data_IF_077164790412
#
_entry.id   IF_077164790412
#
_cell.length_a   1.000
_cell.length_b   1.000
_cell.length_c   1.000
_cell.angle_alpha   90.00
_cell.angle_beta   90.00
_cell.angle_gamma   90.00
#
_symmetry.space_group_name_H-M   'P 1'
#
loop_
_entity.id
_entity.type
_entity.pdbx_description
1 polymer ?
#
# COMPACT_ATOMS: atom_id res chain seq x y z
N UNK A 1 -32.76 12.66 86.22
CA UNK A 1 -31.73 12.45 86.97
C UNK A 1 -30.87 11.32 86.06
N UNK A 2 -29.71 12.07 85.37
CA UNK A 2 -28.93 11.86 85.21
C UNK A 2 -28.14 11.03 84.98
N UNK A 3 -27.04 10.01 84.09
CA UNK A 3 -26.11 10.97 83.01
C UNK A 3 -25.49 10.74 82.01
N UNK A 4 -24.91 11.77 81.39
CA UNK A 4 -23.54 11.87 80.48
C UNK A 4 -23.76 11.13 78.91
N UNK A 5 -23.66 12.01 78.45
CA UNK A 5 -22.65 11.78 76.40
C UNK A 5 -21.19 11.24 76.74
N UNK A 6 -21.16 11.25 75.22
CA UNK A 6 -19.58 11.71 75.01
C UNK A 6 -18.88 10.57 74.91
N UNK A 7 -17.58 9.90 73.95
CA UNK A 7 -17.49 10.39 72.70
C UNK A 7 -17.38 9.19 71.62
N UNK A 8 -17.34 9.12 70.38
CA UNK A 8 -16.59 10.07 69.20
C UNK A 8 -16.58 9.33 67.73
N UNK A 9 -17.08 10.24 67.01
CA UNK A 9 -17.40 10.17 65.86
C UNK A 9 -16.12 10.31 64.80
N UNK A 10 -16.11 9.77 63.53
CA UNK A 10 -14.61 9.37 62.68
C UNK A 10 -13.76 8.55 63.02
N UNK A 11 -13.80 7.48 61.97
CA UNK A 11 -12.91 7.13 60.63
C UNK A 11 -13.74 5.87 60.23
N UNK A 12 -13.78 6.21 59.36
CA UNK A 12 -13.69 6.78 57.65
C UNK A 12 -13.85 5.84 56.55
N UNK A 13 -14.88 6.43 55.49
CA UNK A 13 -15.49 5.78 54.41
C UNK A 13 -14.14 5.01 53.89
N UNK A 14 -14.35 3.68 53.39
CA UNK A 14 -13.44 2.68 52.91
C UNK A 14 -14.01 3.49 51.18
N UNK A 15 -13.97 4.13 50.59
CA UNK A 15 -13.79 4.52 49.16
C UNK A 15 -13.37 3.27 48.31
N UNK A 16 -14.28 2.33 48.11
CA UNK A 16 -13.93 1.74 46.80
C UNK A 16 -13.85 2.34 46.22
N UNK A 17 -12.42 2.66 45.56
CA UNK A 17 -11.90 3.09 44.36
C UNK A 17 -11.72 1.85 43.86
N UNK A 18 -12.88 1.83 42.87
CA UNK A 18 -13.03 1.20 41.88
C UNK A 18 -12.34 1.12 40.75
N UNK A 19 -10.99 0.91 40.78
CA UNK A 19 -10.00 1.05 39.35
C UNK A 19 -10.74 0.30 38.26
N UNK A 20 -11.35 1.29 37.82
CA UNK A 20 -11.75 0.97 36.40
C UNK A 20 -10.19 0.85 35.35
N UNK A 21 -10.14 -0.71 35.65
CA UNK A 21 -9.23 -0.89 34.65
C UNK A 21 -10.38 -1.16 33.20
N UNK A 22 -9.57 -0.15 32.35
CA UNK A 22 -9.82 -0.17 31.24
C UNK A 22 -9.45 -1.60 30.68
N UNK A 23 -10.38 -2.71 30.76
CA UNK A 23 -9.58 -3.86 29.87
C UNK A 23 -8.44 -3.35 29.18
N UNK A 24 -7.21 -3.80 28.74
CA UNK A 24 -6.44 -4.04 27.60
C UNK A 24 -6.78 -5.16 26.80
N UNK A 25 -7.64 -4.49 25.62
CA UNK A 25 -8.25 -5.87 25.12
C UNK A 25 -6.32 -6.45 24.49
N UNK A 26 -6.67 -7.53 24.38
CA UNK A 26 -5.79 -8.83 23.95
C UNK A 26 -5.55 -8.19 22.70
N UNK A 27 -4.17 -7.88 22.50
CA UNK A 27 -3.81 -7.51 20.81
C UNK A 27 -3.75 -8.84 19.94
N UNK A 28 -4.83 -7.98 18.91
CA UNK A 28 -5.13 -8.95 17.94
C UNK A 28 -3.76 -9.76 17.37
N UNK A 29 -4.10 -11.21 16.91
CA UNK A 29 -3.17 -11.95 16.04
C UNK A 29 -2.40 -11.44 14.50
N UNK A 30 -1.36 -11.71 14.36
CA UNK A 30 -1.07 -11.10 12.90
C UNK A 30 -2.43 -11.65 11.64
N UNK A 31 -2.86 -12.84 11.48
CA UNK A 31 -3.97 -13.63 11.08
C UNK A 31 -5.33 -12.78 11.22
N UNK A 32 -5.60 -12.15 12.74
CA UNK A 32 -6.86 -11.72 12.70
C UNK A 32 -6.57 -9.81 12.22
N UNK A 33 -5.23 -9.08 12.27
CA UNK A 33 -5.21 -8.26 11.27
C UNK A 33 -5.01 -8.19 9.84
N UNK A 34 -4.08 -9.35 9.49
CA UNK A 34 -4.66 -9.59 7.96
C UNK A 34 -6.27 -10.09 7.45
N UNK A 35 -6.96 -10.44 7.98
CA UNK A 35 -8.06 -10.83 7.16
C UNK A 35 -9.21 -9.35 7.35
N UNK A 36 -8.38 -8.21 8.58
CA UNK A 36 -9.57 -6.71 8.76
C UNK A 36 -8.65 -6.36 7.24
N UNK A 37 -7.46 -6.32 7.19
CA UNK A 37 -6.33 -5.57 5.73
C UNK A 37 -7.24 -5.89 5.12
N UNK A 38 -7.53 -7.50 4.42
CA UNK A 38 -7.33 -7.98 3.66
C UNK A 38 -9.28 -7.16 2.45
N UNK A 39 -10.27 -7.10 3.69
CA UNK A 39 -11.48 -6.68 3.77
C UNK A 39 -11.37 -5.05 2.89
N UNK A 40 -10.38 -4.39 3.79
CA UNK A 40 -10.34 -2.57 3.52
C UNK A 40 -9.45 -2.45 2.77
N UNK A 41 -8.14 -3.07 2.41
CA UNK A 41 -7.17 -2.73 1.46
C UNK A 41 -7.74 -2.64 -0.33
N UNK A 42 -7.10 -1.65 -1.07
CA UNK A 42 -7.65 -1.62 -2.17
C UNK A 42 -6.14 -1.65 -2.99
N UNK A 43 -6.48 -1.75 -4.33
CA UNK A 43 -5.67 -1.29 -4.84
C UNK A 43 -6.16 -0.19 -6.42
N UNK A 44 -5.64 1.12 -6.35
CA UNK A 44 -5.84 2.02 -7.42
C UNK A 44 -4.63 2.30 -8.49
N UNK A 45 -5.29 2.31 -9.35
CA UNK A 45 -4.67 1.69 -10.82
C UNK A 45 -4.96 3.14 -11.80
N UNK A 46 -4.23 3.68 -12.45
CA UNK A 46 -4.57 4.63 -14.10
C UNK A 46 -5.09 3.76 -14.58
N UNK A 47 -6.55 4.27 -15.02
CA UNK A 47 -6.72 3.70 -16.66
C UNK A 47 -7.11 2.28 -16.15
N UNK A 48 -7.40 1.21 -15.27
CA UNK A 48 -8.01 0.27 -15.04
C UNK A 48 -9.35 0.42 -14.83
N UNK A 49 -10.11 -0.20 -15.54
CA UNK A 49 -11.04 -0.73 -16.54
C UNK A 49 -11.75 -2.48 -15.18
N UNK A 50 -13.15 -2.65 -15.03
CA UNK A 50 -13.50 -3.61 -14.86
C UNK A 50 -12.66 -5.17 -16.32
N UNK A 51 -12.36 -4.72 -17.54
CA UNK A 51 -12.26 -5.59 -18.54
C UNK A 51 -10.79 -5.92 -18.42
N UNK A 52 -9.84 -4.42 -17.55
CA UNK A 52 -8.73 -5.07 -17.44
C UNK A 52 -8.31 -5.70 -16.57
N UNK A 53 -8.50 -6.28 -15.83
CA UNK A 53 -8.41 -7.17 -14.30
C UNK A 53 -7.70 -8.12 -14.21
N UNK A 54 -7.96 -8.82 -15.16
CA UNK A 54 -6.86 -9.66 -15.41
C UNK A 54 -6.04 -9.53 -15.81
N UNK A 55 -5.55 -8.50 -16.52
CA UNK A 55 -4.13 -7.89 -17.15
C UNK A 55 -3.61 -7.32 -16.29
N UNK A 56 -3.77 -6.89 -15.29
CA UNK A 56 -3.78 -6.10 -13.94
C UNK A 56 -3.13 -7.30 -13.02
N UNK A 57 -3.55 -7.90 -12.96
CA UNK A 57 -3.50 -9.33 -11.79
C UNK A 57 -2.03 -10.13 -12.41
N UNK A 58 -2.51 -10.75 -13.52
CA UNK A 58 -1.14 -11.40 -14.26
C UNK A 58 -0.51 -10.30 -14.83
N UNK A 59 -0.35 -9.10 -14.58
CA UNK A 59 0.79 -7.87 -14.65
C UNK A 59 0.98 -7.76 -16.62
N UNK A 60 0.06 -8.48 -17.14
CA UNK A 60 -0.07 -8.14 -18.29
C UNK A 60 -0.85 -6.80 -19.13
N UNK A 61 -0.33 -6.68 -20.54
CA UNK A 61 -0.66 -5.41 -21.17
C UNK A 61 -1.26 -4.02 -20.79
N UNK A 62 -0.52 -3.86 -20.90
CA UNK A 62 -0.74 -1.94 -20.15
C UNK A 62 -1.20 -0.83 -20.41
N UNK A 63 -2.52 -0.26 -20.22
CA UNK A 63 -3.31 1.02 -20.91
C UNK A 63 -2.48 2.11 -21.54
N UNK A 64 -0.90 2.42 -20.53
CA UNK A 64 -0.19 3.61 -20.20
C UNK A 64 0.54 2.97 -21.59
N UNK A 65 0.92 1.93 -22.18
CA UNK A 65 1.94 1.80 -23.33
C UNK A 65 2.22 2.84 -24.31
N UNK A 66 2.68 3.45 -24.82
CA UNK A 66 2.82 4.51 -25.87
C UNK A 66 3.98 4.22 -26.85
N UNK A 67 4.15 4.52 -27.62
CA UNK A 67 5.21 4.02 -29.27
C UNK A 67 6.65 4.24 -28.40
N UNK A 68 6.72 5.05 -27.63
CA UNK A 68 8.02 5.61 -26.66
C UNK A 68 7.94 4.68 -25.70
N UNK A 69 7.58 3.55 -25.02
CA UNK A 69 7.41 2.95 -24.19
C UNK A 69 6.47 1.51 -24.10
N UNK A 70 6.35 0.97 -24.84
CA UNK A 70 5.90 0.24 -25.95
C UNK A 70 5.29 -0.48 -24.91
N UNK A 71 6.06 -0.80 -23.73
CA UNK A 71 5.51 -1.79 -23.03
C UNK A 71 4.38 -1.42 -21.46
N UNK A 72 5.10 0.12 -21.39
CA UNK A 72 4.13 0.84 -20.15
C UNK A 72 4.60 0.39 -18.92
N UNK A 73 4.61 1.21 -17.57
CA UNK A 73 4.84 0.70 -16.67
C UNK A 73 3.24 1.53 -15.89
N UNK A 74 2.33 0.19 -15.74
CA UNK A 74 1.14 0.22 -14.46
C UNK A 74 1.68 0.66 -13.02
N UNK A 75 1.70 2.36 -12.65
CA UNK A 75 1.85 2.45 -11.22
C UNK A 75 0.86 2.75 -10.55
N UNK A 76 0.21 1.39 -10.24
CA UNK A 76 -0.60 1.28 -9.36
C UNK A 76 -0.33 1.41 -7.94
N UNK A 77 -0.99 2.26 -6.79
CA UNK A 77 -1.02 2.48 -5.40
C UNK A 77 -1.16 1.53 -4.73
N UNK A 78 -1.89 1.43 -3.44
CA UNK A 78 -2.34 1.14 -2.20
C UNK A 78 -3.88 2.47 -1.91
N UNK A 79 -4.82 1.72 -1.16
CA UNK A 79 -5.70 2.50 -0.81
C UNK A 79 -6.48 1.88 0.54
N UNK A 80 -7.13 2.22 1.63
CA UNK A 80 -8.35 1.72 2.18
C UNK A 80 -9.12 2.58 2.47
N UNK A 81 -10.59 1.71 2.46
CA UNK A 81 -11.98 2.28 2.59
C UNK A 81 -11.78 2.84 3.82
N UNK A 82 -11.99 3.84 4.56
CA UNK A 82 -12.18 4.53 5.70
C UNK A 82 -13.46 5.48 6.03
N UNK A 83 -14.75 5.58 4.69
CA UNK A 83 -16.34 6.20 5.33
C UNK A 83 -16.63 5.55 3.78
N UNK A 84 -18.55 5.54 4.73
CA UNK A 84 -19.42 5.28 3.45
C UNK A 84 -20.54 6.51 3.86
N UNK A 85 -20.85 6.84 2.82
CA UNK A 85 -22.26 7.84 2.56
C UNK A 85 -23.13 7.00 1.59
N UNK A 86 -24.26 6.70 1.92
CA UNK A 86 -25.03 5.87 0.92
C UNK A 86 -24.66 4.85 0.00
N UNK A 87 -24.55 5.08 -1.44
CA UNK A 87 -23.89 4.56 -2.03
C UNK A 87 -22.25 4.43 -2.98
N UNK A 88 -22.04 5.56 -1.71
CA UNK A 88 -20.16 6.02 -1.75
C UNK A 88 -19.44 5.49 -1.12
N UNK A 89 -18.44 5.39 -1.76
CA UNK A 89 -17.38 4.67 -0.75
C UNK A 89 -16.16 5.63 -0.90
N UNK A 90 -15.33 6.10 0.33
CA UNK A 90 -14.19 6.72 0.50
C UNK A 90 -12.94 6.32 0.36
N UNK A 91 -11.83 6.62 0.39
CA UNK A 91 -10.85 5.52 -0.27
C UNK A 91 -9.76 6.43 0.06
N UNK A 92 -8.81 5.74 1.33
CA UNK A 92 -7.38 7.12 1.73
C UNK A 92 -6.71 6.97 1.47
N UNK A 93 -5.52 7.42 0.59
CA UNK A 93 -4.65 7.00 -0.36
C UNK A 93 -3.31 7.83 -0.03
N UNK A 94 -2.53 7.82 -1.03
CA UNK A 94 -1.13 9.42 -1.45
C UNK A 94 -1.68 9.83 -2.33
N UNK A 95 -1.33 11.14 -2.36
CA UNK A 95 -1.79 11.69 -3.68
C UNK A 95 -0.75 11.37 -4.61
N UNK A 96 0.16 10.83 -4.41
CA UNK A 96 1.31 10.51 -5.58
C UNK A 96 1.22 9.98 -6.40
N UNK A 97 -0.01 8.65 -5.82
CA UNK A 97 -1.09 7.94 -6.97
C UNK A 97 -1.93 8.42 -8.14
N UNK A 98 -1.90 9.81 -7.95
CA UNK A 98 -2.59 10.31 -8.73
C UNK A 98 -1.64 11.76 -9.82
N UNK A 99 -0.78 11.09 -10.45
CA UNK A 99 0.59 11.66 -11.55
C UNK A 99 -0.35 12.74 -11.69
N UNK A 100 -0.05 14.87 -11.54
CA UNK A 100 -0.65 15.13 -12.47
C UNK A 100 -0.95 15.48 -13.83
N UNK A 101 -0.21 14.60 -14.64
CA UNK A 101 0.40 14.58 -16.04
C UNK A 101 -1.57 13.58 -16.23
N UNK A 102 -1.94 13.01 -15.28
CA UNK A 102 -3.00 11.67 -15.94
C UNK A 102 -4.00 12.48 -15.65
N UNK A 103 -4.33 13.25 -14.43
CA UNK A 103 -5.36 14.53 -14.17
C UNK A 103 -5.71 15.42 -15.59
N UNK A 104 -4.40 16.32 -15.87
CA UNK A 104 -4.50 16.72 -17.13
C UNK A 104 -5.01 16.00 -18.15
N UNK A 105 -4.68 14.68 -18.75
CA UNK A 105 -4.86 13.81 -19.66
C UNK A 105 -6.37 13.69 -19.04
N UNK A 106 -7.17 13.84 -18.16
CA UNK A 106 -8.36 13.16 -17.98
C UNK A 106 -8.63 11.52 -17.73
N UNK A 107 -7.42 10.94 -17.39
CA UNK A 107 -7.76 9.47 -17.64
C UNK A 107 -8.44 8.84 -16.12
N UNK A 108 -8.96 8.35 -16.51
CA UNK A 108 -9.84 7.30 -15.27
C UNK A 108 -8.90 7.02 -14.16
N UNK A 109 -9.78 6.23 -13.33
CA UNK A 109 -8.59 5.22 -12.34
C UNK A 109 -9.37 4.42 -11.59
N UNK A 110 -9.17 3.16 -12.00
CA UNK A 110 -10.23 1.93 -10.91
C UNK A 110 -9.72 1.66 -9.78
N UNK A 111 -10.52 1.20 -8.84
CA UNK A 111 -10.51 0.76 -7.61
C UNK A 111 -10.85 -0.96 -7.34
N UNK A 112 -9.83 -1.61 -7.26
CA UNK A 112 -10.15 -2.86 -7.21
C UNK A 112 -10.08 -3.27 -5.66
N UNK A 113 -11.45 -3.60 -5.08
CA UNK A 113 -12.10 -4.24 -4.06
C UNK A 113 -12.03 -5.74 -3.68
N UNK A 114 -11.83 -5.79 -2.63
CA UNK A 114 -11.12 -7.27 -1.97
C UNK A 114 -12.34 -8.70 -2.54
N UNK A 115 -12.93 -8.37 -3.21
CA UNK A 115 -13.73 -9.23 -4.19
C UNK A 115 -13.27 -9.28 -5.50
N UNK A 116 -12.33 -8.89 -5.72
CA UNK A 116 -11.55 -8.08 -7.11
C UNK A 116 -12.38 -7.35 -8.32
N UNK A 117 -13.50 -6.89 -8.13
CA UNK A 117 -14.25 -5.96 -8.69
C UNK A 117 -13.20 -4.71 -8.73
N UNK A 118 -13.57 -4.24 -10.04
CA UNK A 118 -13.09 -3.02 -10.36
C UNK A 118 -14.28 -1.68 -10.42
N UNK A 119 -14.13 -0.97 -9.31
CA UNK A 119 -14.79 0.45 -9.56
C UNK A 119 -14.16 1.29 -10.37
N UNK A 120 -14.67 2.02 -11.62
CA UNK A 120 -13.76 2.80 -12.14
C UNK A 120 -14.45 4.10 -11.82
N UNK A 121 -13.23 5.18 -11.58
CA UNK A 121 -13.80 6.46 -11.12
C UNK A 121 -13.35 8.01 -12.55
N UNK A 122 -14.62 8.32 -12.79
CA UNK A 122 -13.82 9.42 -13.95
C UNK A 122 -13.85 10.58 -13.54
N UNK A 123 -13.64 11.63 -14.11
CA UNK A 123 -13.47 13.05 -13.57
C UNK A 123 -12.90 12.86 -12.15
N UNK A 124 -12.06 12.62 -12.30
CA UNK A 124 -10.67 12.33 -11.13
C UNK A 124 -9.64 14.11 -11.09
N UNK A 125 -9.29 14.80 -12.25
CA UNK A 125 -8.98 16.08 -12.22
C UNK A 125 -9.86 17.30 -11.21
N UNK A 126 -9.19 17.71 -10.48
CA UNK A 126 -9.59 18.27 -9.57
C UNK A 126 -9.78 19.76 -10.16
N UNK A 127 -8.74 20.08 -11.29
CA UNK A 127 -8.51 21.88 -11.72
C UNK A 127 -7.86 22.44 -10.83
N UNK A 128 -6.77 21.68 -10.26
CA UNK A 128 -5.68 22.66 -8.57
C UNK A 128 -4.73 22.49 -9.57
N UNK A 129 -3.89 21.77 -10.10
CA UNK A 129 -3.11 21.75 -10.47
C UNK A 129 -2.02 21.65 -9.65
N UNK A 130 -0.36 21.65 -10.21
CA UNK A 130 0.43 21.04 -9.38
C UNK A 130 1.95 22.18 -9.15
N UNK A 131 2.14 23.13 -8.19
CA UNK A 131 1.28 22.87 -6.85
C UNK A 131 -0.38 23.72 -7.23
N UNK A 132 -1.22 23.39 -5.54
CA UNK A 132 -2.67 22.83 -5.69
C UNK A 132 -3.05 24.90 -5.56
N UNK A 133 -3.87 25.12 -6.52
CA UNK A 133 -4.39 26.52 -6.61
C UNK A 133 -5.91 26.40 -6.06
N UNK A 134 -6.36 26.79 -5.06
CA UNK A 134 -7.90 26.92 -4.44
C UNK A 134 -7.81 25.96 -3.71
N UNK A 135 -9.24 26.16 -2.77
CA UNK A 135 -9.55 24.64 -1.97
C UNK A 135 -9.64 23.31 -2.37
N UNK A 136 -10.35 23.03 -1.50
CA UNK A 136 -10.93 21.53 -1.95
C UNK A 136 -12.30 21.02 -1.68
N UNK A 137 -12.73 20.76 -2.98
CA UNK A 137 -14.08 20.80 -3.55
C UNK A 137 -14.86 19.76 -3.15
N UNK A 138 -15.79 19.89 -2.37
CA UNK A 138 -16.23 18.32 -1.11
C UNK A 138 -16.87 17.22 -2.48
N UNK A 139 -17.59 17.40 -3.29
CA UNK A 139 -18.47 17.09 -4.23
C UNK A 139 -17.28 16.62 -5.39
N UNK A 140 -15.88 16.57 -5.39
CA UNK A 140 -15.00 15.95 -6.33
C UNK A 140 -14.99 14.56 -6.21
N UNK A 141 -14.89 13.95 -6.98
CA UNK A 141 -14.42 12.50 -7.15
C UNK A 141 -13.00 12.26 -6.32
N UNK A 142 -12.00 13.00 -6.65
CA UNK A 142 -10.79 13.28 -6.03
C UNK A 142 -10.90 14.70 -5.25
N UNK A 143 -10.25 14.15 -3.79
CA UNK A 143 -9.63 15.31 -3.06
C UNK A 143 -8.39 15.22 -2.36
N UNK A 144 -7.41 15.95 -3.02
CA UNK A 144 -5.96 16.33 -2.89
C UNK A 144 -5.53 17.04 -1.80
N UNK A 145 -4.80 16.95 -1.24
CA UNK A 145 -3.76 17.52 -0.12
C UNK A 145 -2.45 18.04 -0.04
N UNK A 146 -2.22 17.41 -1.51
CA UNK A 146 -0.96 17.53 -2.16
C UNK A 146 -1.06 17.35 -3.96
N UNK A 147 0.38 17.60 -4.21
CA UNK A 147 -0.04 17.06 -6.00
C UNK A 147 1.78 16.25 -6.09
N UNK A 148 1.63 15.32 -6.64
CA UNK A 148 2.35 14.87 -7.36
C UNK A 148 3.03 15.89 -8.69
N UNK A 149 4.68 16.54 -8.65
CA UNK A 149 4.93 17.25 -9.41
C UNK A 149 4.89 17.15 -11.02
N UNK A 150 4.59 17.66 -12.15
CA UNK A 150 4.76 16.99 -13.31
C UNK A 150 6.04 17.18 -14.28
N UNK A 151 6.80 18.60 -13.75
CA UNK A 151 8.08 18.50 -13.91
C UNK A 151 9.45 17.88 -13.17
N UNK A 152 8.95 17.54 -11.85
CA UNK A 152 10.66 17.21 -11.05
C UNK A 152 9.62 16.02 -10.64
N UNK A 153 10.75 14.49 -10.97
CA UNK A 153 9.99 13.44 -11.08
C UNK A 153 9.84 13.46 -8.80
N UNK A 154 9.59 12.27 -8.76
CA UNK A 154 9.21 12.50 -7.13
C UNK A 154 9.07 13.40 -6.35
N UNK A 155 8.59 14.35 -6.88
CA UNK A 155 8.29 15.98 -5.86
C UNK A 155 6.84 15.73 -5.57
N UNK A 156 6.75 15.77 -4.32
CA UNK A 156 5.03 15.96 -3.92
C UNK A 156 5.38 17.49 -3.52
N UNK A 157 4.56 17.97 -3.52
CA UNK A 157 4.27 19.73 -3.62
C UNK A 157 2.88 19.40 -2.08
N UNK A 158 3.12 20.28 -0.88
CA UNK A 158 1.88 19.59 -0.17
C UNK A 158 1.75 18.48 0.96
N UNK A 159 0.69 18.04 1.41
CA UNK A 159 0.91 16.81 2.03
C UNK A 159 0.42 15.48 0.95
N UNK A 160 0.94 14.51 1.48
CA UNK A 160 0.93 13.06 0.21
C UNK A 160 -0.03 12.81 0.86
N UNK A 161 -1.54 13.13 0.72
CA UNK A 161 -2.27 12.54 1.16
C UNK A 161 -3.42 13.02 0.08
N UNK A 162 -4.49 12.14 0.13
CA UNK A 162 -5.76 12.07 -1.39
C UNK A 162 -6.74 11.19 -0.34
N UNK A 163 -7.82 11.70 -0.95
CA UNK A 163 -9.38 11.00 -1.16
C UNK A 163 -9.91 10.40 -2.44
N UNK A 164 -9.64 9.24 -2.25
CA UNK A 164 -10.76 9.29 -3.85
C UNK A 164 -12.06 8.48 -3.26
N UNK A 165 -13.22 8.97 -4.49
CA UNK A 165 -14.50 8.40 -4.14
C UNK A 165 -14.61 7.49 -5.32
N UNK A 166 -15.77 6.04 -4.91
CA UNK A 166 -15.93 5.84 -5.80
C UNK A 166 -17.55 5.10 -4.99
N UNK A 167 -18.74 4.81 -6.45
CA UNK A 167 -20.50 4.48 -5.97
C UNK A 167 -20.24 2.51 -5.70
N UNK A 168 -21.11 1.77 -4.88
CA UNK A 168 -21.40 0.89 -5.28
C UNK A 168 -22.57 0.42 -4.99
N UNK A 169 -23.27 -0.53 -5.00
CA UNK A 169 -24.12 -1.22 -4.65
C UNK A 169 -24.08 -2.39 -3.32
N UNK A 170 -22.62 -2.57 -3.55
CA UNK A 170 -21.93 -3.67 -2.79
C UNK A 170 -21.92 -3.69 -1.61
N UNK A 171 -21.82 -3.88 -0.58
CA UNK A 171 -21.39 -3.67 0.97
C UNK A 171 -19.93 -4.21 0.82
N UNK A 172 -18.89 -2.87 1.44
CA UNK A 172 -17.32 -3.61 1.65
C UNK A 172 -17.44 -2.97 2.86
N UNK A 173 -16.42 -3.80 3.89
CA UNK A 173 -15.82 -3.29 4.94
C UNK A 173 -15.32 -2.03 4.60
N UNK A 174 -15.36 -1.00 6.01
CA UNK A 174 -15.09 0.14 6.37
C UNK A 174 -14.03 0.16 7.21
N UNK A 175 -12.79 0.30 7.38
CA UNK A 175 -11.54 0.40 8.32
C UNK A 175 -11.92 1.29 9.62
N UNK A 176 -11.76 0.61 11.00
CA UNK A 176 -11.86 1.36 11.93
C UNK A 176 -10.49 2.05 11.55
N UNK A 177 -10.66 3.62 12.49
CA UNK A 177 -9.45 4.68 12.51
C UNK A 177 -9.42 5.01 13.63
N UNK A 178 -8.07 4.44 13.85
CA UNK A 178 -7.66 5.03 15.58
C UNK A 178 -6.51 6.14 15.08
N UNK A 179 -5.87 6.12 16.65
CA UNK A 179 -5.12 7.57 17.03
C UNK A 179 -3.44 7.33 16.92
N UNK A 180 -2.44 7.96 15.96
CA UNK A 180 -1.25 7.52 15.95
C UNK A 180 -0.51 8.23 17.26
N UNK A 181 -1.18 8.73 17.78
CA UNK A 181 -0.80 8.55 19.90
C UNK A 181 -1.03 7.94 20.78
N UNK A 182 -1.52 6.28 20.33
CA UNK A 182 -1.98 5.64 20.88
C UNK A 182 -0.58 4.28 20.70
N UNK A 183 0.41 4.35 19.61
CA UNK A 183 1.15 3.82 18.88
C UNK A 183 2.72 4.51 19.92
N UNK A 184 3.40 3.77 20.14
CA UNK A 184 5.11 4.08 20.85
C UNK A 184 5.84 3.47 20.26
N UNK A 185 7.30 3.93 20.90
CA UNK A 185 8.58 3.38 19.81
C UNK A 185 8.40 1.95 20.71
N UNK A 186 8.95 1.20 19.29
CA UNK A 186 9.00 -0.32 19.20
C UNK A 186 7.45 -1.15 19.36
N UNK A 187 6.08 -0.13 19.32
CA UNK A 187 5.17 -1.44 19.46
C UNK A 187 5.22 -1.80 17.47
N UNK A 188 4.71 -2.79 17.37
CA UNK A 188 4.22 -3.14 16.07
C UNK A 188 3.50 -2.81 15.21
N UNK A 189 3.46 -2.38 14.15
CA UNK A 189 3.12 -1.69 13.21
C UNK A 189 2.62 -2.87 11.56
N UNK A 190 1.74 -3.11 11.01
CA UNK A 190 1.03 -3.37 9.71
C UNK A 190 0.66 -3.07 9.10
N UNK A 191 1.45 -3.07 7.79
CA UNK A 191 1.48 -2.63 7.10
C UNK A 191 1.03 -3.47 5.64
N UNK A 192 -0.78 -2.99 4.87
CA UNK A 192 -0.75 -3.82 3.76
C UNK A 192 -1.08 -3.10 2.64
N UNK A 193 -0.60 -3.30 1.30
CA UNK A 193 -0.92 -3.15 -0.02
C UNK A 193 -0.97 -4.34 -0.67
N UNK A 194 -0.48 -3.86 -2.46
CA UNK A 194 -0.27 -4.10 -3.01
C UNK A 194 1.17 -3.46 -3.93
N UNK A 195 2.28 -4.59 -3.66
CA UNK A 195 3.19 -4.79 -4.45
C UNK A 195 3.41 -4.38 -5.82
N UNK A 196 4.14 -4.04 -6.79
CA UNK A 196 4.41 -4.00 -8.11
C UNK A 196 5.71 -5.16 -8.42
N UNK A 197 4.63 -6.56 -8.74
CA UNK A 197 6.06 -7.35 -8.89
C UNK A 197 6.90 -7.37 -9.69
N UNK A 198 6.68 -6.65 -10.94
CA UNK A 198 7.35 -6.40 -11.86
C UNK A 198 8.80 -5.15 -12.01
N UNK A 199 8.83 -5.18 -10.89
CA UNK A 199 9.77 -4.16 -9.88
C UNK A 199 10.41 -4.91 -9.03
N UNK A 200 10.30 -6.07 -8.73
CA UNK A 200 11.19 -7.27 -7.91
C UNK A 200 12.06 -8.16 -9.00
N UNK A 201 13.01 -7.81 -8.03
CA UNK A 201 14.06 -9.34 -8.57
C UNK A 201 13.91 -10.75 -8.21
N UNK A 202 14.41 -11.63 -8.86
CA UNK A 202 14.17 -13.14 -7.81
C UNK A 202 15.44 -13.05 -7.12
N UNK A 203 15.49 -13.32 -6.05
CA UNK A 203 16.62 -13.25 -5.11
C UNK A 203 17.50 -14.41 -5.34
N UNK A 204 17.17 -15.53 -5.93
CA UNK A 204 18.24 -16.41 -6.76
C UNK A 204 18.84 -16.42 -7.32
N UNK A 205 18.28 -15.45 -8.50
CA UNK A 205 18.58 -15.32 -9.79
C UNK A 205 19.27 -13.43 -10.05
N UNK A 206 18.72 -12.98 -9.06
CA UNK A 206 19.03 -11.78 -9.39
C UNK A 206 18.64 -11.24 -10.41
N UNK A 207 17.60 -11.58 -11.39
CA UNK A 207 17.09 -10.93 -12.67
C UNK A 207 15.58 -10.50 -12.18
N UNK A 208 15.08 -9.56 -12.78
CA UNK A 208 13.89 -9.10 -12.66
C UNK A 208 12.62 -10.38 -13.08
N UNK A 209 11.81 -10.20 -12.26
CA UNK A 209 10.83 -11.48 -12.63
C UNK A 209 9.94 -11.38 -13.35
N UNK A 210 9.67 -10.01 -14.05
CA UNK A 210 9.15 -9.54 -15.70
C UNK A 210 7.68 -9.71 -15.53
N UNK A 211 7.29 -9.65 -16.47
CA UNK A 211 5.71 -9.21 -16.61
C UNK A 211 4.54 -10.30 -16.33
N UNK A 212 5.36 -11.81 -16.07
CA UNK A 212 4.59 -12.72 -16.23
C UNK A 212 4.36 -12.78 -13.79
N UNK A 213 4.86 -12.03 -13.54
CA UNK A 213 4.60 -12.37 -12.29
C UNK A 213 3.46 -11.72 -11.79
N UNK A 214 2.59 -12.47 -11.01
CA UNK A 214 1.40 -12.38 -10.53
C UNK A 214 1.29 -11.29 -9.28
N UNK A 215 0.36 -10.15 -9.52
CA UNK A 215 0.51 -8.94 -8.38
C UNK A 215 -0.51 -9.61 -7.11
N UNK A 216 -0.39 -9.28 -6.12
CA UNK A 216 -0.64 -10.00 -4.41
C UNK A 216 -0.44 -9.13 -3.78
N UNK A 217 -1.72 -8.83 -2.66
CA UNK A 217 -1.87 -8.03 -1.57
C UNK A 217 -0.90 -8.59 -0.70
N UNK A 218 0.22 -7.98 -0.08
CA UNK A 218 1.16 -8.08 0.99
C UNK A 218 0.72 -7.69 2.15
N UNK A 219 0.71 -8.23 3.24
CA UNK A 219 1.14 -7.60 5.00
C UNK A 219 2.56 -7.90 5.12
N UNK A 220 2.88 -6.58 5.43
CA UNK A 220 4.59 -6.88 6.07
C UNK A 220 4.29 -5.91 7.52
N UNK A 221 4.89 -5.81 8.37
CA UNK A 221 5.54 -5.63 9.81
C UNK A 221 6.19 -5.20 9.92
N UNK A 222 6.14 -4.60 11.56
CA UNK A 222 7.38 -4.57 12.03
C UNK A 222 7.32 -3.22 13.21
N UNK A 223 8.65 -2.99 14.04
CA UNK A 223 8.71 -1.77 14.87
C UNK A 223 8.68 -0.42 14.73
N UNK A 224 7.81 0.51 15.24
CA UNK A 224 8.07 1.70 15.00
C UNK A 224 9.07 2.37 15.68
N UNK A 225 10.40 3.37 14.59
CA UNK A 225 11.87 3.21 15.37
C UNK A 225 10.98 4.95 15.38
N UNK A 226 10.69 5.87 14.66
CA UNK A 226 10.80 7.51 15.23
C UNK A 226 9.07 7.75 15.06
N UNK A 227 8.85 8.77 15.61
CA UNK A 227 7.97 9.58 15.42
C UNK A 227 8.05 10.82 15.42
N UNK A 228 7.60 11.81 14.67
CA UNK A 228 7.94 13.62 14.87
C UNK A 228 6.66 13.84 14.59
N UNK A 229 6.22 15.60 14.72
CA UNK A 229 5.39 15.93 14.52
C UNK A 229 5.26 16.43 13.08
N UNK A 230 3.72 16.00 12.16
CA UNK A 230 3.78 15.85 10.55
C UNK A 230 4.19 17.03 10.04
N UNK A 231 3.89 18.73 10.73
CA UNK A 231 4.21 20.05 10.92
C UNK A 231 5.76 20.51 10.29
N UNK A 232 6.54 19.63 11.08
CA UNK A 232 8.22 19.21 10.90
C UNK A 232 8.98 18.28 9.62
N UNK A 233 7.80 17.31 9.88
CA UNK A 233 8.05 16.21 8.69
C UNK A 233 7.90 16.48 7.52
N UNK A 234 8.47 16.17 6.76
CA UNK A 234 8.32 16.13 4.82
C UNK A 234 7.11 15.84 4.39
N UNK A 235 6.41 16.23 3.82
CA UNK A 235 5.07 16.08 3.12
C UNK A 235 3.71 15.34 4.14
N UNK A 236 4.27 16.01 5.32
CA UNK A 236 3.12 15.19 6.52
C UNK A 236 3.34 13.52 6.64
N UNK A 237 4.95 12.91 6.34
CA UNK A 237 4.94 12.11 6.99
C UNK A 237 5.86 12.73 8.35
N UNK A 238 5.21 10.96 9.28
CA UNK A 238 5.29 11.20 10.92
C UNK A 238 5.53 10.12 11.60
N UNK A 239 5.36 9.01 10.81
CA UNK A 239 5.43 7.46 11.72
C UNK A 239 6.66 6.91 10.84
N UNK A 240 7.50 6.48 11.71
CA UNK A 240 8.72 6.15 10.76
C UNK A 240 8.81 4.29 11.04
N UNK A 241 9.04 3.34 10.73
CA UNK A 241 8.77 1.42 11.26
C UNK A 241 10.39 0.98 9.93
N UNK A 242 10.41 0.12 10.36
CA UNK A 242 11.15 -1.00 10.24
C UNK A 242 9.94 -1.92 9.24
N UNK A 243 10.45 -1.89 7.69
CA UNK A 243 9.67 -3.33 7.08
C UNK A 243 10.24 -3.43 6.41
N UNK A 244 8.80 -4.48 5.54
CA UNK A 244 9.90 -5.31 4.54
C UNK A 244 8.32 -4.86 3.19
N UNK A 245 7.71 -3.46 3.50
CA UNK A 245 7.32 -3.21 2.16
C UNK A 245 7.58 -2.95 0.88
N UNK A 246 7.02 -2.82 -0.20
CA UNK A 246 7.86 -3.25 -1.65
C UNK A 246 7.01 -1.63 -2.34
N UNK A 247 7.44 -1.54 -3.27
CA UNK A 247 6.81 -0.46 -4.27
C UNK A 247 5.54 -0.87 -4.71
N UNK A 248 5.03 0.47 -4.89
CA UNK A 248 2.90 -0.34 -4.76
C UNK A 248 2.27 -0.54 -3.62
N UNK A 249 2.57 -0.35 -2.36
CA UNK A 249 2.07 -0.34 -1.57
C UNK A 249 1.51 0.88 -0.53
N UNK A 250 2.29 1.83 -1.61
CA UNK A 250 1.60 3.37 -1.15
C UNK A 250 0.61 3.66 -0.89
N UNK A 251 -0.14 4.23 -0.20
CA UNK A 251 -1.55 4.55 -0.03
C UNK A 251 -2.25 3.69 0.77
N UNK A 252 -0.98 2.16 1.18
CA UNK A 252 -1.89 1.63 1.86
C UNK A 252 -2.10 1.42 3.39
N UNK A 253 -2.97 1.06 3.85
CA UNK A 253 -2.72 1.39 5.60
C UNK A 253 -2.06 0.80 6.80
N UNK A 254 -1.68 1.38 7.20
CA UNK A 254 -1.11 1.26 8.43
C UNK A 254 -1.68 0.89 9.90
N UNK A 255 -2.27 0.02 10.49
CA UNK A 255 -2.73 -0.37 11.45
C UNK A 255 -1.53 -1.00 12.49
N UNK A 256 -2.40 -0.59 14.12
CA UNK A 256 -2.05 -0.65 15.20
C UNK A 256 -1.75 -2.30 15.70
N UNK A 257 -1.71 -3.03 16.50
CA UNK A 257 -1.96 -4.10 16.89
C UNK A 257 -3.35 -4.85 17.58
N UNK A 258 -4.55 -3.94 17.17
CA UNK A 258 -5.63 -4.05 17.91
C UNK A 258 -6.69 -3.40 16.82
N UNK A 259 -5.80 -3.40 15.02
CA UNK A 259 -6.75 -3.41 13.94
C UNK A 259 -7.00 -2.34 13.50
N UNK A 260 -6.53 -1.06 14.03
CA UNK A 260 -7.29 0.33 13.71
C UNK A 260 -6.10 1.07 12.98
N UNK A 261 -6.58 1.74 11.86
CA UNK A 261 -5.44 3.07 11.01
C UNK A 261 -5.33 3.57 11.32
N UNK A 262 -3.90 3.75 11.57
CA UNK A 262 -2.66 4.82 12.45
C UNK A 262 -2.48 5.92 11.90
N UNK A 263 -1.89 5.45 10.37
CA UNK A 263 -1.77 5.65 9.09
C UNK A 263 -2.05 5.73 8.14
N UNK A 264 -1.18 5.97 6.95
CA UNK A 264 -1.33 6.02 5.58
C UNK A 264 0.49 5.64 5.08
N UNK A 265 0.90 4.91 4.75
CA UNK A 265 2.00 4.20 4.46
C UNK A 265 2.13 4.92 2.60
N UNK A 266 3.35 5.33 2.50
CA UNK A 266 4.04 6.39 1.04
C UNK A 266 5.19 6.20 0.87
N UNK A 267 5.96 6.10 1.91
CA UNK A 267 7.85 6.08 1.59
C UNK A 267 8.11 5.09 2.09
N UNK A 268 8.94 4.09 1.23
CA UNK A 268 9.76 3.20 1.88
C UNK A 268 11.01 3.63 1.95
N UNK A 269 11.69 3.55 2.93
CA UNK A 269 13.12 3.60 3.30
C UNK A 269 14.05 3.79 1.88
N UNK A 270 14.92 5.03 2.19
CA UNK A 270 16.26 5.04 1.38
C UNK A 270 17.36 3.61 1.44
N UNK A 271 17.27 3.80 2.59
CA UNK A 271 19.27 2.20 2.85
C UNK A 271 17.89 1.33 2.86
N UNK A 272 16.82 1.01 2.24
CA UNK A 272 16.48 -0.05 0.91
C UNK A 272 17.88 -0.02 0.21
N UNK A 273 19.04 0.99 -0.12
CA UNK A 273 19.79 1.07 -0.85
C UNK A 273 20.60 -0.13 -0.83
N UNK A 274 20.41 -0.89 0.38
CA UNK A 274 21.28 -2.42 0.27
C UNK A 274 20.44 -3.85 -0.75
N UNK A 275 19.25 -3.33 -0.33
CA UNK A 275 18.12 -4.09 -0.75
C UNK A 275 17.69 -3.32 -2.15
N UNK A 276 18.37 -2.05 -3.00
CA UNK A 276 18.46 -1.90 -4.01
C UNK A 276 19.01 -3.09 -5.31
N UNK A 277 19.82 -3.63 -4.85
CA UNK A 277 19.98 -4.53 -5.68
C UNK A 277 18.91 -5.53 -5.74
N UNK A 278 17.58 -5.97 -5.13
CA UNK A 278 16.52 -6.40 -5.44
C UNK A 278 15.44 -5.68 -6.24
N UNK A 279 15.67 -4.35 -7.38
CA UNK A 279 14.86 -4.01 -8.01
C UNK A 279 14.97 -3.57 -9.57
N UNK A 280 13.90 -3.74 -10.59
CA UNK A 280 14.74 -3.38 -11.80
C UNK A 280 14.60 -2.25 -12.03
N UNK A 281 13.36 -1.15 -11.54
CA UNK A 281 13.78 0.32 -12.02
C UNK A 281 15.06 0.99 -11.99
N UNK A 282 15.64 0.53 -11.25
CA UNK A 282 16.80 1.48 -10.32
C UNK A 282 17.80 0.87 -10.91
N UNK A 283 18.80 2.27 -11.47
CA UNK A 283 19.98 1.85 -12.41
C UNK A 283 21.14 1.06 -11.79
N UNK A 284 21.54 0.01 -12.35
CA UNK A 284 22.89 -0.86 -11.95
C UNK A 284 23.93 -0.37 -11.21
N UNK A 285 24.01 1.27 -12.16
CA UNK A 285 24.92 2.04 -11.69
C UNK A 285 24.65 3.09 -11.03
N UNK A 286 24.26 2.88 -9.88
CA UNK A 286 24.33 3.99 -8.67
C UNK A 286 25.73 4.17 -7.94
N UNK A 287 26.95 4.48 -8.60
CA UNK A 287 27.76 4.97 -8.21
C UNK A 287 27.66 6.05 -8.85
N UNK A 288 27.91 6.96 -7.70
CA UNK A 288 28.37 8.50 -7.82
C UNK A 288 27.21 9.39 -8.66
N UNK A 289 25.94 9.53 -7.91
CA UNK A 289 25.96 11.11 -8.09
C UNK A 289 24.46 10.79 -7.04
N UNK A 290 24.76 11.90 -6.07
CA UNK A 290 23.58 11.94 -5.11
C UNK A 290 22.97 11.53 -4.41
N UNK A 291 23.08 10.59 -3.27
CA UNK A 291 22.52 11.15 -1.61
C UNK A 291 23.52 10.13 -0.98
N UNK A 292 24.12 11.92 -0.38
CA UNK A 292 25.40 11.06 0.18
C UNK A 292 24.93 10.53 1.43
N UNK A 293 25.90 9.06 1.32
CA UNK A 293 26.36 9.02 2.44
C UNK A 293 28.02 8.89 2.89
N UNK A 294 28.00 9.53 4.12
CA UNK A 294 29.48 9.49 4.56
C UNK A 294 29.46 9.83 6.18
N UNK A 295 28.48 8.96 7.12
CA UNK A 295 28.92 8.68 8.14
C UNK A 295 27.91 8.00 9.54
N UNK A 296 27.91 7.51 10.30
CA UNK A 296 27.42 7.00 11.80
C UNK A 296 26.38 6.26 11.31
N UNK A 297 26.84 4.74 11.16
CA UNK A 297 25.93 3.27 12.23
C UNK A 297 26.64 4.31 13.68
N UNK A 298 26.28 4.92 14.42
CA UNK A 298 26.61 4.93 15.71
C UNK A 298 25.76 6.44 16.30
N UNK A 299 24.16 6.26 16.28
CA UNK A 299 24.01 6.93 17.29
C UNK A 299 21.84 6.66 16.99
N UNK A 300 21.52 5.70 17.13
CA UNK A 300 19.83 6.19 17.70
C UNK A 300 19.62 6.43 18.33
N UNK A 301 19.24 7.70 18.03
CA UNK A 301 18.95 8.93 19.29
C UNK A 301 18.56 10.37 18.51
N UNK A 302 18.41 10.36 17.01
CA UNK A 302 18.31 12.13 16.50
C UNK A 302 16.72 11.99 16.25
N UNK A 303 15.67 12.80 16.71
CA UNK A 303 14.84 13.58 15.85
C UNK A 303 15.16 14.21 14.65
N UNK A 304 15.94 14.19 13.80
CA UNK A 304 16.19 14.59 12.77
C UNK A 304 15.49 14.09 11.54
N UNK A 305 14.60 14.64 10.86
CA UNK A 305 13.22 13.76 10.03
C UNK A 305 14.26 13.48 8.70
N UNK A 306 15.48 14.02 8.47
CA UNK A 306 16.41 14.03 6.89
C UNK A 306 16.52 12.70 7.41
N UNK A 307 17.26 12.34 8.19
CA UNK A 307 17.80 11.01 8.95
C UNK A 307 16.31 9.81 8.56
N UNK A 308 15.81 9.96 9.35
CA UNK A 308 14.43 9.29 9.42
C UNK A 308 13.81 8.87 8.30
N UNK A 309 13.94 10.10 7.06
CA UNK A 309 13.34 9.75 6.19
C UNK A 309 14.21 8.62 5.24
N UNK A 310 15.13 8.98 5.02
CA UNK A 310 16.31 7.85 4.56
C UNK A 310 17.02 6.78 5.06
N UNK A 311 16.28 6.21 6.28
CA UNK A 311 16.65 5.07 6.40
C UNK A 311 15.38 4.04 7.00
N UNK A 312 14.26 4.78 7.48
CA UNK A 312 13.20 4.15 7.30
C UNK A 312 11.75 4.52 6.47
N UNK A 313 11.04 3.54 6.66
CA UNK A 313 9.66 3.28 5.75
C UNK A 313 8.83 4.63 6.56
N UNK A 314 8.21 4.99 6.36
CA UNK A 314 6.87 6.49 7.02
C UNK A 314 5.71 6.55 6.21
N UNK A 315 5.03 6.51 7.05
CA UNK A 315 3.27 6.80 7.34
C UNK A 315 2.98 8.39 7.45
N UNK A 316 2.25 8.41 6.43
CA UNK A 316 1.11 9.67 7.06
C UNK A 316 0.26 9.56 7.98
N UNK A 317 0.97 10.69 8.76
CA UNK A 317 0.06 10.27 10.52
C UNK A 317 -1.40 10.95 10.22
N UNK A 318 -2.35 10.18 10.59
CA UNK A 318 -3.79 10.16 10.94
C UNK A 318 -4.37 11.44 11.81
N UNK A 319 -3.53 11.64 12.71
CA UNK A 319 -4.15 13.34 12.79
C UNK A 319 -3.69 14.50 12.44
N UNK A 320 -2.88 14.25 11.27
CA UNK A 320 -2.68 15.04 9.81
C UNK A 320 -4.35 15.14 9.08
N UNK A 321 -3.77 13.70 8.92
CA UNK A 321 -5.24 13.69 8.35
C UNK A 321 -7.00 14.11 8.60
N UNK A 322 -6.81 14.03 9.76
CA UNK A 322 -7.89 14.70 10.50
C UNK A 322 -7.68 15.54 10.82
N UNK A 323 -6.67 16.69 10.84
CA UNK A 323 -6.57 18.01 10.78
C UNK A 323 -7.04 18.42 9.12
N UNK A 324 -6.15 18.36 8.13
CA UNK A 324 -6.70 18.44 6.98
C UNK A 324 -8.04 18.68 6.39
N UNK A 325 -8.75 17.83 7.12
CA UNK A 325 -10.20 17.54 6.63
C UNK A 325 -11.05 18.04 7.05
N UNK A 326 -10.82 18.31 8.19
CA UNK A 326 -11.31 19.08 9.38
C UNK A 326 -11.45 21.22 8.43
N UNK A 327 -10.30 21.08 8.33
CA UNK A 327 -9.88 22.20 7.64
C UNK A 327 -10.69 22.76 6.35
N UNK A 328 -10.52 21.40 5.28
CA UNK A 328 -11.02 21.48 4.42
C UNK A 328 -13.07 21.57 4.72
N UNK A 329 -13.17 21.28 5.62
CA UNK A 329 -15.18 21.15 6.21
C UNK A 329 -15.81 19.92 5.79
N UNK A 330 -14.82 18.93 5.55
CA UNK A 330 -15.43 17.75 4.92
C UNK A 330 -16.30 17.03 6.65
N UNK A 331 -17.40 16.94 5.97
CA UNK A 331 -18.41 15.93 7.08
C UNK A 331 -18.75 14.54 6.68
N UNK A 332 -17.61 13.60 6.62
CA UNK A 332 -17.49 12.38 6.53
C UNK A 332 -17.62 11.81 8.07
N UNK A 333 -18.05 10.45 7.84
CA UNK A 333 -18.35 9.99 9.36
C UNK A 333 -17.34 8.97 9.74
N UNK A 334 -16.53 8.73 10.27
CA UNK A 334 -15.38 7.74 10.29
C UNK A 334 -15.93 6.33 11.42
N UNK A 335 -15.77 5.33 11.19
CA UNK A 335 -15.70 4.30 11.81
C UNK A 335 -14.35 3.95 12.72
N UNK A 336 -14.76 4.38 14.33
CA UNK A 336 -14.12 4.72 15.66
C UNK A 336 -14.26 3.21 16.13
N UNK A 337 -14.79 2.49 16.51
CA UNK A 337 -15.52 1.70 16.95
C UNK A 337 -14.00 0.10 16.95
N UNK A 338 -13.55 -0.86 17.76
CA UNK A 338 -13.11 -1.87 17.46
C UNK A 338 -13.30 -2.84 16.04
N UNK A 339 -12.25 -3.71 15.55
CA UNK A 339 -12.99 -4.45 15.07
C UNK A 339 -14.21 -5.50 15.45
N UNK A 340 -15.31 -5.54 15.35
CA UNK A 340 -16.45 -6.82 15.55
C UNK A 340 -15.50 -7.97 15.27
N UNK A 341 -15.53 -9.20 16.34
CA UNK A 341 -15.43 -10.49 15.99
C UNK A 341 -15.90 -11.17 14.47
N UNK A 342 -17.36 -10.69 14.51
CA UNK A 342 -17.69 -11.08 13.10
C UNK A 342 -16.87 -10.19 11.77
N UNK A 343 -16.44 -9.03 11.84
CA UNK A 343 -15.40 -8.58 10.59
C UNK A 343 -13.94 -9.42 10.41
N UNK A 344 -14.02 -9.86 11.87
CA UNK A 344 -12.66 -10.23 12.16
C UNK A 344 -12.72 -11.82 11.22
N UNK A 345 -13.74 -12.47 11.64
CA UNK A 345 -14.14 -13.88 11.17
C UNK A 345 -14.17 -14.10 9.67
N UNK A 346 -15.01 -12.66 8.99
CA UNK A 346 -15.11 -12.65 7.70
C UNK A 346 -14.60 -13.12 7.08
N UNK A 347 -13.32 -12.86 6.91
CA UNK A 347 -12.37 -12.53 6.40
C UNK A 347 -10.62 -14.07 6.64
N UNK A 348 -10.97 -14.79 7.99
CA UNK A 348 -10.29 -15.62 8.94
C UNK A 348 -9.46 -16.42 7.93
N UNK A 349 -7.99 -16.12 7.37
CA UNK A 349 -7.40 -17.44 6.96
C UNK A 349 -6.51 -17.94 7.53
N UNK A 350 -6.35 -18.84 8.27
CA UNK A 350 -5.31 -19.66 9.18
C UNK A 350 -4.17 -19.97 8.20
N UNK A 351 -2.86 -19.00 8.22
CA UNK A 351 -2.05 -19.42 8.17
C UNK A 351 -0.91 -20.55 8.08
N UNK A 352 -0.47 -20.79 7.04
CA UNK A 352 0.53 -22.08 7.59
C UNK A 352 1.97 -22.00 7.87
N UNK A 353 2.14 -22.34 9.17
CA UNK A 353 3.63 -21.79 9.46
C UNK A 353 4.58 -22.43 8.59
N UNK A 354 4.52 -21.30 7.34
CA UNK A 354 6.08 -21.04 7.19
C UNK A 354 6.72 -20.02 8.14
N UNK A 355 7.62 -21.05 8.57
CA UNK A 355 8.69 -20.24 9.99
C UNK A 355 9.39 -19.39 9.34
N UNK A 356 9.08 -18.14 9.51
CA UNK A 356 10.01 -16.77 8.97
C UNK A 356 9.64 -16.07 9.87
N UNK A 357 10.33 -15.61 10.88
CA UNK A 357 10.32 -14.44 11.67
C UNK A 357 10.29 -13.29 11.16
N UNK A 358 10.17 -13.39 9.80
CA UNK A 358 10.75 -12.38 8.58
C UNK A 358 9.77 -11.47 8.69
N UNK A 359 8.62 -10.64 9.18
CA UNK A 359 7.59 -10.26 9.32
C UNK A 359 7.19 -9.21 7.80
N UNK A 360 6.54 -10.38 7.69
CA UNK A 360 5.73 -10.46 6.24
C UNK A 360 5.18 -11.51 6.24
N UNK A 361 3.99 -11.22 5.21
CA UNK A 361 3.29 -12.40 4.58
C UNK A 361 3.23 -12.08 3.01
N UNK A 362 3.52 -12.98 1.86
CA UNK A 362 3.31 -12.53 0.72
C UNK A 362 2.43 -13.80 0.20
N UNK A 363 0.96 -13.29 -0.27
CA UNK A 363 0.09 -14.37 -0.15
C UNK A 363 -0.24 -14.14 -1.86
N UNK A 364 -0.59 -15.94 -1.70
CA UNK A 364 -0.82 -15.95 -3.63
C UNK A 364 -2.07 -15.61 -4.01
N UNK A 365 -2.35 -15.43 -5.06
CA UNK A 365 -3.92 -14.31 -5.64
C UNK A 365 -4.67 -15.12 -5.42
N UNK A 366 -4.77 -16.66 -5.54
CA UNK A 366 -5.81 -17.33 -5.83
C UNK A 366 -5.77 -17.77 -4.72
N UNK A 367 -5.41 -17.53 -3.31
CA UNK A 367 -5.92 -17.77 -1.98
C UNK A 367 -6.24 -16.29 -1.50
N UNK A 368 -6.30 -15.02 -1.98
CA UNK A 368 -6.82 -13.87 -1.58
C UNK A 368 -8.16 -13.53 -2.10
N UNK A 369 -8.59 -13.97 -3.22
CA UNK A 369 -10.19 -13.65 -3.14
C UNK A 369 -11.08 -13.68 -2.39
N UNK A 370 -11.84 -12.82 -1.92
CA UNK A 370 -13.11 -13.27 -0.96
C UNK A 370 -14.31 -13.17 -1.71
N UNK A 371 -14.38 -14.11 -2.18
CA UNK A 371 -15.28 -14.81 -3.63
C UNK A 371 -15.36 -14.70 -4.79
N UNK A 372 -14.66 -16.12 -5.25
CA UNK A 372 -14.99 -16.99 -5.90
C UNK A 372 -14.37 -17.62 -7.15
N UNK A 373 -14.72 -19.26 -6.75
CA UNK A 373 -14.55 -20.16 -7.45
C UNK A 373 -12.96 -20.75 -7.75
N UNK A 374 -13.00 -22.00 -6.58
CA UNK A 374 -11.73 -23.14 -7.61
C UNK A 374 -12.64 -23.52 -8.99
N UNK A 375 -11.75 -23.10 -9.66
CA UNK A 375 -12.17 -23.83 -10.66
C UNK A 375 -10.70 -25.22 -11.08
N UNK A 376 -11.22 -26.22 -10.72
CA UNK A 376 -10.18 -27.23 -10.39
C UNK A 376 -9.61 -27.92 -12.11
N UNK A 377 -9.92 -26.87 -13.25
CA UNK A 377 -9.68 -26.93 -14.56
C UNK A 377 -8.33 -25.64 -15.20
N UNK A 378 -8.33 -24.48 -14.10
CA UNK A 378 -7.20 -23.87 -14.43
C UNK A 378 -5.80 -24.01 -14.20
N UNK A 379 -5.48 -25.58 -14.56
CA UNK A 379 -4.33 -25.42 -14.99
C UNK A 379 -4.08 -25.19 -15.99
N UNK A 380 -3.41 -24.02 -16.59
CA UNK A 380 -2.95 -23.65 -18.02
C UNK A 380 -1.90 -24.35 -17.98
N UNK A 381 -2.47 -25.41 -18.78
CA UNK A 381 -1.10 -26.52 -19.85
C UNK A 381 0.08 -25.78 -19.66
N UNK A 382 1.33 -26.32 -18.87
CA UNK A 382 2.54 -25.57 -19.37
C UNK A 382 2.79 -25.79 -20.57
N UNK A 383 2.48 -24.00 -20.97
CA UNK A 383 3.01 -23.89 -22.43
C UNK A 383 4.43 -23.64 -23.01
N UNK A 384 4.99 -23.75 -21.76
CA UNK A 384 6.44 -24.04 -22.18
C UNK A 384 6.99 -25.43 -22.28
N UNK A 385 6.25 -26.61 -22.19
CA UNK A 385 6.08 -27.84 -22.95
C UNK A 385 6.27 -27.75 -24.13
N UNK A 386 5.16 -26.48 -24.88
CA UNK A 386 5.66 -26.42 -26.22
C UNK A 386 6.60 -25.42 -26.82
N UNK A 387 7.78 -25.39 -25.64
CA UNK A 387 8.56 -24.41 -25.95
C UNK A 387 9.96 -25.23 -25.29
N UNK A 388 9.45 -26.72 -24.99
CA UNK A 388 10.52 -27.46 -25.27
C UNK A 388 11.40 -27.80 -26.36
N UNK A 389 12.66 -27.75 -26.60
CA UNK A 389 13.47 -27.58 -27.92
C UNK A 389 13.28 -29.00 -28.46
N UNK A 390 12.44 -29.07 -29.60
CA UNK A 390 12.13 -30.50 -30.24
C UNK A 390 12.57 -30.25 -31.67
N UNK A 391 13.06 -31.06 -32.27
CA UNK A 391 13.70 -30.60 -33.34
C UNK A 391 12.68 -30.14 -34.40
N UNK A 392 11.42 -31.39 -34.29
CA UNK A 392 10.54 -30.76 -35.15
C UNK A 392 9.47 -29.23 -34.98
N UNK A 393 10.36 -28.70 -33.80
CA UNK A 393 9.75 -26.82 -33.86
C UNK A 393 10.49 -26.01 -34.41
N UNK A 394 12.01 -26.41 -34.69
CA UNK A 394 13.04 -25.44 -34.92
C UNK A 394 12.69 -25.20 -36.54
N UNK A 395 11.55 -25.79 -37.17
CA UNK A 395 11.22 -25.91 -38.53
C UNK A 395 10.85 -24.90 -38.90
N UNK A 396 11.13 -23.70 -39.76
CA UNK A 396 9.88 -22.79 -40.08
C UNK A 396 10.27 -22.42 -41.34
N UNK A 397 9.35 -22.05 -42.31
CA UNK A 397 9.21 -20.95 -43.60
C UNK A 397 9.31 -19.87 -43.54
N UNK A 398 8.96 -19.19 -42.52
CA UNK A 398 8.95 -17.71 -42.43
C UNK A 398 9.74 -16.85 -40.87
N UNK A 399 10.28 -15.75 -41.27
CA UNK A 399 11.45 -15.05 -39.64
C UNK A 399 11.00 -14.63 -39.17
N UNK A 400 11.06 -14.73 -37.90
CA UNK A 400 10.90 -14.80 -37.03
C UNK A 400 12.28 -13.30 -35.85
N UNK A 401 12.09 -12.21 -35.48
CA UNK A 401 13.12 -11.52 -35.05
C UNK A 401 13.52 -11.80 -33.72
N UNK A 402 13.80 -13.43 -33.38
CA UNK A 402 14.76 -13.72 -32.47
C UNK A 402 16.00 -14.56 -32.88
N UNK A 403 17.06 -14.24 -32.10
CA UNK A 403 18.41 -14.62 -32.11
C UNK A 403 18.34 -16.37 -31.62
N UNK A 404 17.91 -17.28 -33.05
CA UNK A 404 17.77 -18.88 -32.45
C UNK A 404 17.50 -19.43 -33.50
N UNK A 405 16.47 -19.17 -34.74
CA UNK A 405 16.11 -19.90 -35.71
C UNK A 405 17.68 -20.10 -36.88
N UNK A 406 17.05 -21.23 -37.36
CA UNK A 406 18.01 -21.85 -38.70
C UNK A 406 16.63 -22.06 -39.60
N UNK A 407 16.84 -20.61 -40.72
CA UNK A 407 16.38 -20.78 -41.92
C UNK A 407 16.76 -21.90 -42.76
N UNK A 408 15.99 -22.92 -43.46
CA UNK A 408 16.73 -23.73 -44.49
C UNK A 408 16.59 -23.25 -45.92
N UNK A 409 17.99 -23.01 -46.73
CA UNK A 409 17.75 -22.35 -48.07
C UNK A 409 18.78 -21.31 -48.08
N UNK A 410 19.51 -20.41 -47.13
CA UNK A 410 20.46 -18.93 -47.42
C UNK A 410 22.28 -19.95 -47.08
N UNK A 411 22.44 -20.11 -48.10
CA UNK A 411 24.23 -20.17 -48.06
C UNK A 411 24.44 -18.48 -47.72
N UNK A 412 24.60 -18.04 -46.63
CA UNK A 412 25.72 -16.77 -46.19
C UNK A 412 25.55 -16.35 -45.11
N UNK A 413 27.10 -16.56 -44.53
CA UNK A 413 27.84 -15.73 -43.53
C UNK A 413 27.19 -15.49 -42.02
N UNK A 414 27.73 -16.17 -41.45
CA UNK A 414 28.12 -15.69 -39.80
C UNK A 414 28.03 -14.32 -39.28
N UNK A 415 27.05 -14.39 -38.06
CA UNK A 415 27.43 -13.46 -36.98
C UNK A 415 29.28 -13.10 -37.04
N UNK A 416 29.73 -11.83 -36.61
CA UNK A 416 30.68 -11.59 -36.18
C UNK A 416 30.67 -11.26 -34.68
N UNK A 417 31.10 -11.57 -34.03
CA UNK A 417 31.35 -11.57 -32.33
C UNK A 417 31.09 -9.72 -32.23
#
# INVERSE_FOLDING_TARGET
MLLKQIALKSLGSMLLSCLVANPVLAQLSPEEINSIARQTTVLIAPGLTPELIDELEENRQNPLARAKDPDGVWNPGSGVIIAKEGKSYYVLTVTHNFKQRHLDENMSYGIRTSDGQVHEVTEVNDDRGCPLNGGVGQDQQLLRFGCYSKYLPNRVNGFDLAIVRFESDKKYAVAPLGSPDDIKMMDTVFISGWPDPEKEQDAVTGKCRGRVARRQRRLAWGPVTGKINPAQGQNGYGIFYVDQTRPGMSGGPVFDSNGFVVGVHGRGSADKGQLVRQYCSLPKDLNNTTFESEDLAAQAGGSDPTILHTRFSSAQNLNNFSNVTNQAGMKLSFNRLPPSSDFIQAALIELKPDRSNTGTFDLVARDDVMGTFEDTQDAVEDIYDLFQFKLENQLRDEPSAGCGSILLGDERERCKK
#
